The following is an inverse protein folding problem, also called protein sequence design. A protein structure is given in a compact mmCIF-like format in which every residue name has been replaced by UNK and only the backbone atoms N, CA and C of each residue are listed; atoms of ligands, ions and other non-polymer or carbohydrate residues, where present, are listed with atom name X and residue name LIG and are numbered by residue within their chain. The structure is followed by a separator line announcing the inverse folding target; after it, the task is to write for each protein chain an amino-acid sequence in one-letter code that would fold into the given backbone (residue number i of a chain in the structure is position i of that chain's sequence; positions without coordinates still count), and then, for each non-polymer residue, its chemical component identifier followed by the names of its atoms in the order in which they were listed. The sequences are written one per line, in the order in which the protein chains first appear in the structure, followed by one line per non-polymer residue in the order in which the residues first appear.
data_IF_035316665555
#
_entry.id   IF_035316665555
#
_cell.length_a   1.000
_cell.length_b   1.000
_cell.length_c   1.000
_cell.angle_alpha   90.00
_cell.angle_beta   90.00
_cell.angle_gamma   90.00
#
_symmetry.space_group_name_H-M   'P 1'
#
loop_
_entity.id
_entity.type
_entity.pdbx_description
1 polymer ?
#
# COMPACT_ATOMS: atom_id res chain seq x y z
N UNK A 1 15.10 26.80 35.20
CA UNK A 1 14.91 26.06 34.59
C UNK A 1 15.29 26.72 33.42
N UNK A 2 16.15 25.54 32.14
CA UNK A 2 16.54 25.96 31.29
C UNK A 2 16.25 27.23 30.30
N UNK A 3 16.86 28.30 30.17
CA UNK A 3 17.84 28.22 28.84
C UNK A 3 17.44 28.99 27.55
N UNK A 4 17.09 29.71 27.33
CA UNK A 4 16.42 30.31 25.47
C UNK A 4 17.71 31.00 25.30
N UNK A 5 18.82 30.93 25.60
CA UNK A 5 19.99 31.88 24.67
C UNK A 5 20.27 31.53 23.52
N UNK A 6 20.47 32.73 22.67
CA UNK A 6 20.59 32.81 21.08
C UNK A 6 20.50 32.39 20.23
N UNK A 7 19.93 33.62 19.76
CA UNK A 7 19.62 34.17 17.83
C UNK A 7 19.72 35.42 17.67
N UNK A 8 20.73 35.77 18.05
CA UNK A 8 21.64 37.06 17.60
C UNK A 8 23.10 36.27 17.21
N UNK A 9 23.60 35.97 16.12
CA UNK A 9 23.86 37.40 15.14
C UNK A 9 24.19 36.84 13.70
N UNK A 10 23.68 37.60 12.54
CA UNK A 10 24.30 37.46 11.32
C UNK A 10 23.16 38.48 10.29
N UNK A 11 22.64 39.49 10.41
CA UNK A 11 23.06 40.41 10.16
C UNK A 11 24.06 40.36 8.52
N UNK A 12 23.09 41.34 7.67
CA UNK A 12 23.68 41.62 5.95
C UNK A 12 24.56 40.53 5.69
N UNK A 13 24.46 39.88 4.85
CA UNK A 13 25.15 39.74 3.27
C UNK A 13 24.44 40.15 2.21
N UNK A 14 23.89 41.16 2.29
CA UNK A 14 23.31 42.19 1.26
C UNK A 14 24.56 42.58 0.34
N UNK A 15 25.00 41.54 -0.74
CA UNK A 15 26.07 41.56 -1.89
C UNK A 15 25.74 40.36 -2.28
N UNK A 16 25.02 40.77 -4.04
CA UNK A 16 25.46 40.44 -5.05
C UNK A 16 25.91 39.07 -5.66
N UNK A 17 24.74 38.23 -5.81
CA UNK A 17 24.52 37.79 -6.67
C UNK A 17 22.60 37.32 -7.47
N UNK A 18 23.44 37.67 -9.66
CA UNK A 18 21.72 37.93 -9.20
C UNK A 18 20.75 36.79 -9.28
N UNK A 19 19.61 37.17 -9.21
CA UNK A 19 18.73 36.08 -8.96
C UNK A 19 18.26 34.93 -10.49
N UNK A 20 19.27 35.41 -11.73
CA UNK A 20 19.30 34.86 -12.49
C UNK A 20 19.89 33.51 -13.18
N UNK A 21 21.01 32.85 -12.25
CA UNK A 21 21.61 32.09 -12.17
C UNK A 21 21.02 30.98 -11.37
N UNK A 22 20.07 30.45 -10.69
CA UNK A 22 19.68 29.39 -10.05
C UNK A 22 18.12 28.81 -10.91
N UNK A 23 17.91 29.18 -12.11
CA UNK A 23 16.81 28.69 -12.80
C UNK A 23 17.07 27.99 -13.83
N UNK A 24 19.27 27.67 -14.14
CA UNK A 24 19.46 26.94 -14.68
C UNK A 24 20.03 25.97 -14.98
N UNK A 25 20.22 25.43 -13.53
CA UNK A 25 21.33 24.26 -12.98
C UNK A 25 20.51 23.23 -11.93
N UNK A 26 19.07 23.53 -11.60
CA UNK A 26 18.53 22.57 -11.06
C UNK A 26 16.91 21.68 -11.35
N UNK A 27 16.62 21.69 -13.12
CA UNK A 27 15.36 21.63 -13.43
C UNK A 27 16.05 20.46 -14.52
N UNK A 28 15.38 19.42 -14.29
CA UNK A 28 15.47 18.34 -15.10
C UNK A 28 16.86 17.33 -15.42
N UNK A 29 17.28 16.51 -14.15
CA UNK A 29 18.13 15.25 -14.90
C UNK A 29 16.75 14.50 -15.35
N UNK A 30 16.07 14.80 -16.52
CA UNK A 30 15.47 13.89 -17.22
C UNK A 30 15.75 12.54 -17.67
N UNK A 31 16.36 11.63 -16.83
CA UNK A 31 15.98 10.38 -17.64
C UNK A 31 14.86 10.12 -18.13
N UNK A 32 14.55 10.07 -19.60
CA UNK A 32 13.75 9.67 -20.29
C UNK A 32 12.42 8.32 -19.76
N UNK A 33 11.94 8.61 -18.75
CA UNK A 33 10.74 8.16 -18.53
C UNK A 33 9.39 8.41 -19.25
N UNK A 34 9.52 7.85 -20.74
CA UNK A 34 8.31 8.60 -21.33
C UNK A 34 7.19 7.83 -21.33
N UNK A 35 5.98 8.97 -21.38
CA UNK A 35 4.68 9.06 -20.60
C UNK A 35 4.04 7.50 -20.90
N UNK A 36 4.72 6.73 -21.52
CA UNK A 36 4.09 5.38 -21.69
C UNK A 36 4.90 4.69 -20.29
N UNK A 37 6.19 4.50 -19.84
CA UNK A 37 6.90 4.03 -18.64
C UNK A 37 6.09 4.58 -17.24
N UNK A 38 5.76 5.96 -16.98
CA UNK A 38 4.45 6.24 -16.71
C UNK A 38 3.65 5.95 -16.16
N UNK A 39 2.33 5.66 -17.53
CA UNK A 39 1.45 4.78 -17.35
C UNK A 39 1.65 3.36 -17.01
N UNK A 40 2.45 3.09 -17.17
CA UNK A 40 2.80 1.21 -17.37
C UNK A 40 3.12 0.99 -15.51
N UNK A 41 3.82 1.74 -15.10
CA UNK A 41 4.13 1.95 -13.72
C UNK A 41 3.26 2.20 -12.89
N UNK A 42 1.90 3.34 -13.17
CA UNK A 42 0.76 3.69 -12.46
C UNK A 42 0.04 2.03 -12.77
N UNK A 43 0.15 1.67 -13.83
CA UNK A 43 -1.44 0.42 -14.17
C UNK A 43 -0.70 -0.61 -12.92
N UNK A 44 0.86 -0.83 -13.23
CA UNK A 44 1.05 -1.92 -11.86
C UNK A 44 1.07 -1.31 -10.79
N UNK A 45 0.52 -0.35 -10.49
CA UNK A 45 0.60 0.17 -9.10
C UNK A 45 -0.27 -0.45 -8.79
N UNK A 46 -1.66 0.55 -9.76
CA UNK A 46 -3.07 0.29 -9.66
C UNK A 46 -3.81 -1.70 -9.53
N UNK A 47 -2.74 -2.82 -10.21
CA UNK A 47 -3.25 -3.94 -10.26
C UNK A 47 -2.66 -4.22 -8.55
N UNK A 48 -1.84 -3.54 -7.96
CA UNK A 48 -1.40 -4.80 -6.53
C UNK A 48 -2.27 -3.89 -5.76
N UNK A 49 -2.63 -2.50 -5.89
CA UNK A 49 -3.57 -1.97 -5.09
C UNK A 49 -4.94 -2.87 -5.13
N UNK A 50 -5.75 -3.31 -6.07
CA UNK A 50 -6.61 -4.21 -6.57
C UNK A 50 -6.92 -5.54 -5.45
N UNK A 51 -5.39 -6.17 -6.03
CA UNK A 51 -5.04 -7.37 -5.39
C UNK A 51 -4.57 -7.55 -4.08
N UNK A 52 -4.20 -5.80 -3.56
CA UNK A 52 -4.13 -5.94 -1.49
C UNK A 52 -5.74 -5.77 -1.52
N UNK A 53 -6.72 -4.84 -2.00
CA UNK A 53 -8.31 -4.58 -1.53
C UNK A 53 -8.60 -6.32 -1.47
N UNK A 54 -8.64 -7.06 -2.58
CA UNK A 54 -9.18 -8.36 -2.81
C UNK A 54 -8.74 -9.05 -1.53
N UNK A 55 -7.64 -9.37 -1.04
CA UNK A 55 -7.18 -9.97 0.43
C UNK A 55 -7.92 -9.66 1.66
N UNK A 56 -7.30 -7.95 1.43
CA UNK A 56 -8.07 -7.23 2.66
C UNK A 56 -9.35 -7.51 2.70
N UNK A 57 -10.09 -7.90 1.82
CA UNK A 57 -11.80 -8.05 1.89
C UNK A 57 -11.92 -9.57 2.72
N UNK A 58 -11.15 -10.33 1.63
CA UNK A 58 -11.25 -11.93 2.14
C UNK A 58 -10.54 -12.18 3.72
N UNK A 59 -9.54 -11.77 3.90
CA UNK A 59 -9.55 -11.74 5.75
C UNK A 59 -10.59 -11.48 6.14
N UNK A 60 -11.55 -9.76 6.26
CA UNK A 60 -12.43 -10.07 6.88
C UNK A 60 -13.79 -10.62 6.76
N UNK A 61 -14.26 -11.13 5.73
CA UNK A 61 -14.91 -12.27 5.40
C UNK A 61 -14.87 -13.18 6.52
N UNK A 62 -13.73 -14.18 6.27
CA UNK A 62 -12.76 -15.20 6.80
C UNK A 62 -13.05 -15.40 8.44
N UNK A 63 -12.84 -13.58 8.95
CA UNK A 63 -12.36 -13.27 10.43
C UNK A 63 -14.02 -13.35 10.85
N UNK A 64 -15.43 -12.84 10.20
CA UNK A 64 -16.23 -12.74 10.20
C UNK A 64 -16.82 -14.24 10.33
N UNK A 65 -16.70 -15.11 9.23
CA UNK A 65 -17.00 -16.61 9.59
C UNK A 65 -16.93 -16.79 10.53
N UNK A 66 -15.66 -17.03 10.97
CA UNK A 66 -14.97 -17.54 12.30
C UNK A 66 -15.94 -17.11 13.63
N UNK A 67 -16.10 -15.82 13.93
CA UNK A 67 -16.86 -15.24 14.96
C UNK A 67 -18.05 -15.85 14.80
N UNK A 68 -18.64 -15.80 13.79
CA UNK A 68 -19.68 -16.20 13.36
C UNK A 68 -19.58 -18.16 14.17
N UNK A 69 -19.48 -18.19 13.43
CA UNK A 69 -18.86 -20.17 13.78
C UNK A 69 -18.83 -20.27 15.50
N UNK A 70 -17.95 -19.59 16.41
CA UNK A 70 -18.08 -19.45 17.96
C UNK A 70 -19.35 -19.28 18.67
N UNK A 71 -19.87 -18.53 17.64
CA UNK A 71 -20.94 -18.22 18.47
C UNK A 71 -22.66 -19.21 18.19
N UNK A 72 -22.09 -20.15 16.99
CA UNK A 72 -23.01 -20.78 16.68
C UNK A 72 -22.82 -22.64 17.67
N UNK A 73 -21.35 -22.30 18.10
CA UNK A 73 -21.00 -23.27 18.75
C UNK A 73 -21.00 -23.54 20.42
N UNK A 74 -21.03 -22.25 20.67
CA UNK A 74 -21.84 -21.61 22.05
C UNK A 74 -23.14 -21.77 22.54
N UNK A 75 -23.93 -21.18 21.28
CA UNK A 75 -25.46 -21.78 21.25
C UNK A 75 -26.10 -23.16 21.09
N UNK A 76 -24.97 -23.97 20.73
CA UNK A 76 -25.26 -25.63 20.35
C UNK A 76 -26.36 -25.23 19.10
N UNK A 77 -25.58 -24.67 17.73
CA UNK A 77 -26.84 -24.54 16.70
C UNK A 77 -26.27 -25.07 15.59
N UNK A 78 -26.03 -26.47 15.63
CA UNK A 78 -25.36 -27.04 14.64
C UNK A 78 -26.02 -26.95 13.22
N UNK A 79 -27.23 -26.68 13.16
CA UNK A 79 -27.57 -26.57 12.10
C UNK A 79 -27.39 -25.33 10.94
N UNK A 80 -26.82 -24.46 11.82
CA UNK A 80 -26.29 -23.24 11.12
C UNK A 80 -24.73 -23.85 10.98
N UNK A 81 -24.06 -24.28 11.78
CA UNK A 81 -22.54 -24.83 11.87
C UNK A 81 -22.54 -24.95 10.78
N UNK A 82 -22.88 -26.10 10.01
CA UNK A 82 -22.30 -26.71 8.80
C UNK A 82 -22.68 -25.37 7.15
N UNK A 83 -23.52 -24.77 7.54
CA UNK A 83 -23.47 -23.40 6.60
C UNK A 83 -22.11 -22.67 6.70
N UNK A 84 -21.84 -22.24 7.97
CA UNK A 84 -20.87 -21.29 8.16
C UNK A 84 -19.31 -22.24 7.55
N UNK A 85 -19.49 -23.57 8.57
CA UNK A 85 -18.09 -24.07 7.77
C UNK A 85 -17.97 -24.10 6.38
N UNK A 86 -19.17 -24.70 5.97
CA UNK A 86 -18.72 -24.31 4.19
C UNK A 86 -18.40 -22.92 3.24
N UNK A 87 -18.73 -22.25 4.38
CA UNK A 87 -18.77 -20.69 3.76
C UNK A 87 -17.03 -20.38 4.09
N UNK A 88 -16.52 -20.57 5.23
CA UNK A 88 -15.43 -20.37 5.72
C UNK A 88 -14.90 -20.82 4.79
N UNK A 89 -14.68 -22.38 4.53
CA UNK A 89 -14.00 -22.92 3.37
C UNK A 89 -13.67 -22.57 2.09
N UNK A 90 -15.15 -21.84 1.69
CA UNK A 90 -14.68 -21.07 0.25
C UNK A 90 -13.96 -20.10 0.18
N UNK A 91 -14.23 -19.45 1.44
CA UNK A 91 -13.56 -17.86 1.53
C UNK A 91 -11.96 -18.12 1.81
N UNK A 92 -11.84 -19.22 2.78
CA UNK A 92 -10.49 -19.18 2.39
C UNK A 92 -9.61 -19.91 1.59
N UNK A 93 -9.93 -20.65 0.24
CA UNK A 93 -9.54 -21.01 -0.93
C UNK A 93 -9.50 -20.02 -1.29
N UNK A 94 -10.90 -18.63 -1.36
CA UNK A 94 -10.46 -17.72 -2.23
C UNK A 94 -9.27 -16.83 -1.95
N UNK A 95 -9.25 -16.68 -0.65
CA UNK A 95 -8.07 -15.82 0.15
C UNK A 95 -6.95 -16.64 -0.32
N UNK A 96 -6.72 -18.10 -0.74
CA UNK A 96 -5.38 -18.68 -1.10
C UNK A 96 -5.02 -17.98 -2.47
N UNK A 97 -6.10 -18.30 -3.04
CA UNK A 97 -5.52 -17.75 -4.54
C UNK A 97 -5.14 -16.38 -5.20
N UNK A 98 -6.00 -15.26 -3.74
CA UNK A 98 -5.79 -13.94 -3.88
C UNK A 98 -4.33 -13.90 -3.80
N UNK A 99 -4.01 -14.26 -2.65
CA UNK A 99 -2.78 -14.02 -2.16
C UNK A 99 -1.54 -14.74 -2.98
N UNK A 100 -2.12 -16.03 -4.00
CA UNK A 100 -1.19 -16.17 -4.74
C UNK A 100 -1.30 -15.28 -5.94
N UNK A 101 -2.34 -14.38 -6.48
CA UNK A 101 -2.11 -13.66 -7.16
C UNK A 101 -1.17 -12.53 -7.15
N UNK A 102 -1.38 -11.81 -5.56
CA UNK A 102 -0.50 -10.88 -5.49
C UNK A 102 1.09 -11.12 -5.58
N UNK A 103 1.65 -12.59 -5.08
CA UNK A 103 2.37 -12.87 -4.83
C UNK A 103 3.16 -13.01 -6.43
N UNK A 104 2.57 -13.55 -7.35
CA UNK A 104 2.99 -13.26 -8.74
C UNK A 104 3.27 -12.07 -9.23
N UNK A 105 2.40 -11.25 -8.81
CA UNK A 105 2.52 -9.64 -9.29
C UNK A 105 3.33 -9.30 -9.16
N UNK A 106 3.85 -9.17 -7.27
CA UNK A 106 5.35 -8.89 -6.48
C UNK A 106 6.90 -9.71 -7.44
N UNK A 107 6.59 -10.42 -8.17
CA UNK A 107 7.40 -10.92 -9.02
C UNK A 107 7.63 -10.57 -10.20
N UNK A 108 6.77 -10.29 -10.36
CA UNK A 108 6.71 -9.83 -12.08
C UNK A 108 7.48 -8.11 -11.64
N UNK A 109 7.19 -7.32 -10.87
CA UNK A 109 7.75 -6.29 -9.96
C UNK A 109 9.19 -6.62 -9.68
N UNK A 110 10.04 -7.29 -9.63
CA UNK A 110 11.29 -7.65 -9.27
C UNK A 110 12.50 -8.16 -9.88
N UNK A 111 11.88 -8.44 -11.56
CA UNK A 111 12.53 -9.20 -12.86
C UNK A 111 13.03 -8.08 -13.66
N UNK A 112 12.75 -6.69 -12.99
CA UNK A 112 12.82 -5.59 -13.74
C UNK A 112 14.13 -4.74 -13.37
N UNK A 113 14.70 -5.23 -12.06
CA UNK A 113 15.75 -4.31 -11.09
C UNK A 113 17.26 -5.08 -11.56
#
# INVERSE_FOLDING_TARGET
MINLLLAMTCAACLSAAPIDDVLDAGVYTATDTTAEQVKARVNIDSLHLEARLEVAALRARVAKAKQLILYNLEAKNWNRLDVLMKILKRDQLKLVKARGKLQRLSRLEGEDD
#
